data_IF_411706935380
#
_entry.id   IF_411706935380
#
_cell.length_a   1.000
_cell.length_b   1.000
_cell.length_c   1.000
_cell.angle_alpha   90.00
_cell.angle_beta   90.00
_cell.angle_gamma   90.00
#
_symmetry.space_group_name_H-M   'P 1'
#
loop_
_entity.id
_entity.type
_entity.pdbx_description
1 polymer ?
#
# COMPACT_ATOMS: atom_id res chain seq x y z
N UNK A 1 6.01 -42.78 -7.08
CA UNK A 1 6.68 -44.16 -7.76
C UNK A 1 7.67 -43.81 -8.83
N UNK A 2 6.96 -42.79 -9.29
CA UNK A 2 7.68 -42.97 -10.87
C UNK A 2 9.44 -42.16 -10.73
N UNK A 3 9.57 -41.30 -9.72
CA UNK A 3 11.21 -40.56 -9.03
C UNK A 3 11.73 -42.00 -8.69
N UNK A 4 11.20 -42.74 -8.14
CA UNK A 4 11.79 -43.93 -7.16
C UNK A 4 12.37 -45.03 -8.06
N UNK A 5 11.23 -45.05 -8.87
CA UNK A 5 11.30 -45.98 -10.27
C UNK A 5 13.10 -45.74 -11.05
N UNK A 6 13.05 -44.92 -11.01
CA UNK A 6 13.86 -44.11 -11.86
C UNK A 6 14.97 -43.99 -10.96
N UNK A 7 15.49 -43.54 -10.07
CA UNK A 7 16.61 -43.53 -9.00
C UNK A 7 16.77 -45.33 -8.67
N UNK A 8 15.65 -45.84 -8.38
CA UNK A 8 16.54 -47.49 -8.90
C UNK A 8 16.65 -48.00 -9.90
N UNK A 9 16.22 -47.54 -11.12
CA UNK A 9 17.34 -47.68 -12.59
C UNK A 9 18.18 -47.54 -12.96
N UNK A 10 18.45 -46.18 -12.41
CA UNK A 10 19.91 -45.29 -12.15
C UNK A 10 21.07 -46.17 -11.38
N UNK A 11 20.34 -46.81 -10.09
CA UNK A 11 21.32 -47.28 -9.11
C UNK A 11 22.07 -48.37 -9.72
N UNK A 12 21.11 -49.39 -10.20
CA UNK A 12 21.29 -50.65 -10.75
C UNK A 12 22.48 -50.49 -12.23
N UNK A 13 21.88 -49.56 -13.15
CA UNK A 13 22.85 -49.48 -14.36
C UNK A 13 23.98 -49.23 -13.74
N UNK A 14 24.36 -48.34 -12.31
CA UNK A 14 25.56 -47.86 -12.46
C UNK A 14 26.59 -49.01 -11.25
N UNK A 15 25.47 -50.25 -10.85
CA UNK A 15 25.82 -51.32 -10.40
C UNK A 15 26.33 -50.51 -8.98
N UNK A 16 25.07 -49.79 -8.55
CA UNK A 16 25.85 -49.75 -7.03
C UNK A 16 24.27 -49.68 -6.34
N UNK A 17 23.24 -50.47 -6.47
CA UNK A 17 22.27 -51.16 -6.29
C UNK A 17 22.36 -52.08 -5.03
N UNK A 18 22.67 -51.50 -3.71
CA UNK A 18 22.71 -52.34 -2.52
C UNK A 18 20.77 -52.50 -1.99
N UNK A 19 20.69 -54.12 -2.07
CA UNK A 19 19.51 -54.60 -1.70
C UNK A 19 19.26 -53.97 -0.17
N UNK A 20 20.01 -54.13 0.82
CA UNK A 20 19.81 -54.14 2.12
C UNK A 20 19.65 -52.76 2.43
N UNK A 21 20.46 -51.95 1.87
CA UNK A 21 20.34 -50.24 2.17
C UNK A 21 19.47 -49.73 1.55
N UNK A 22 19.37 -49.86 0.32
CA UNK A 22 18.49 -49.20 -1.10
C UNK A 22 16.88 -49.62 -0.46
N UNK A 23 16.59 -50.93 -0.53
CA UNK A 23 14.68 -51.17 -0.36
C UNK A 23 14.40 -50.23 0.88
N UNK A 24 15.24 -50.15 1.62
CA UNK A 24 15.05 -49.04 3.34
C UNK A 24 14.86 -48.34 3.03
N UNK A 25 15.29 -47.43 2.72
CA UNK A 25 15.63 -45.56 1.83
C UNK A 25 14.29 -45.93 0.92
N UNK A 26 14.36 -46.45 0.30
CA UNK A 26 12.64 -46.58 -0.71
C UNK A 26 11.72 -46.73 -0.03
N UNK A 27 11.49 -47.61 1.24
CA UNK A 27 10.27 -47.79 1.34
C UNK A 27 9.90 -46.79 2.29
N UNK A 28 10.59 -45.32 2.72
CA UNK A 28 9.80 -44.64 2.73
C UNK A 28 10.57 -43.25 2.38
N UNK A 29 10.58 -43.85 0.56
CA UNK A 29 11.01 -42.69 -0.16
C UNK A 29 9.69 -41.80 -0.46
N UNK A 30 9.79 -40.24 -0.59
CA UNK A 30 8.87 -39.67 -0.71
C UNK A 30 9.30 -38.17 -1.34
N UNK A 31 8.19 -37.21 -1.72
CA UNK A 31 8.40 -35.63 -2.19
C UNK A 31 9.20 -35.12 -1.45
N UNK A 32 9.82 -35.20 -0.30
CA UNK A 32 10.44 -34.39 0.52
C UNK A 32 11.88 -34.56 -0.21
N UNK A 33 12.25 -35.91 -0.25
CA UNK A 33 13.59 -36.59 -0.98
C UNK A 33 13.74 -36.29 -2.38
N UNK A 34 13.34 -35.25 -2.90
CA UNK A 34 13.14 -35.39 -3.78
C UNK A 34 14.42 -34.29 -4.39
N UNK A 35 15.12 -34.11 -5.73
CA UNK A 35 16.53 -33.36 -6.00
C UNK A 35 15.34 -32.16 -6.23
N UNK A 36 16.78 -31.07 -6.94
CA UNK A 36 15.83 -29.50 -7.35
C UNK A 36 15.02 -30.12 -8.76
N UNK A 37 16.25 -30.92 -9.49
CA UNK A 37 15.37 -31.17 -10.68
C UNK A 37 14.49 -32.31 -10.88
N UNK A 38 14.18 -32.80 -9.68
CA UNK A 38 12.95 -33.75 -9.95
C UNK A 38 11.66 -32.88 -9.47
N UNK A 39 12.21 -31.62 -8.58
CA UNK A 39 11.09 -31.23 -7.80
C UNK A 39 10.38 -30.42 -9.15
N UNK A 40 11.27 -29.97 -9.75
CA UNK A 40 11.04 -28.99 -11.22
C UNK A 40 9.82 -29.74 -12.17
N UNK A 41 10.52 -30.79 -12.71
CA UNK A 41 9.92 -31.46 -13.04
C UNK A 41 8.23 -32.14 -12.53
N UNK A 42 7.94 -31.56 -11.03
CA UNK A 42 6.56 -31.69 -10.53
C UNK A 42 5.85 -30.66 -11.13
N UNK A 43 4.83 -30.56 -12.15
CA UNK A 43 4.15 -29.26 -12.26
C UNK A 43 3.08 -28.68 -10.77
N UNK A 44 3.07 -27.85 -10.57
CA UNK A 44 2.53 -27.00 -9.91
C UNK A 44 0.98 -27.89 -9.65
N UNK A 45 0.38 -27.97 -8.33
CA UNK A 45 -1.16 -28.32 -8.43
C UNK A 45 -1.20 -27.26 -8.06
N UNK A 46 -2.16 -26.15 -9.24
CA UNK A 46 -3.49 -25.09 -8.59
C UNK A 46 -4.51 -25.14 -8.43
N UNK A 47 -5.00 -24.70 -7.38
CA UNK A 47 -6.43 -25.45 -6.79
C UNK A 47 -6.91 -23.60 -7.40
N UNK A 48 -8.17 -23.54 -8.32
CA UNK A 48 -8.90 -22.49 -7.94
C UNK A 48 -9.80 -22.17 -7.36
N UNK A 49 -10.10 -21.38 -6.34
CA UNK A 49 -11.09 -21.35 -5.88
C UNK A 49 -12.00 -19.99 -5.70
N UNK A 50 -13.36 -19.49 -5.41
CA UNK A 50 -14.19 -18.49 -5.07
C UNK A 50 -14.27 -18.55 -3.80
N UNK A 51 -14.46 -17.03 -3.07
CA UNK A 51 -15.04 -16.92 -1.40
C UNK A 51 -15.83 -17.77 -1.43
N UNK A 52 -17.10 -18.00 -1.83
CA UNK A 52 -18.06 -18.76 -0.86
C UNK A 52 -17.98 -20.76 -0.76
N UNK A 53 -17.02 -21.04 -1.75
CA UNK A 53 -16.45 -22.58 -1.77
C UNK A 53 -15.20 -23.08 -0.80
N UNK A 54 -14.34 -21.61 -0.93
CA UNK A 54 -13.48 -21.79 -0.05
C UNK A 54 -13.68 -21.40 1.70
N UNK A 55 -14.39 -20.60 1.90
CA UNK A 55 -14.71 -19.98 3.15
C UNK A 55 -15.33 -20.62 3.87
N UNK A 56 -16.71 -21.02 3.41
CA UNK A 56 -17.85 -21.87 4.23
C UNK A 56 -17.89 -22.93 4.28
N UNK A 57 -17.84 -24.15 2.85
CA UNK A 57 -17.95 -25.40 2.85
C UNK A 57 -16.85 -26.12 2.45
N UNK A 58 -15.35 -25.19 1.91
CA UNK A 58 -14.07 -25.92 2.05
C UNK A 58 -13.31 -25.74 3.23
N UNK A 59 -13.39 -24.86 4.03
CA UNK A 59 -12.25 -24.18 5.30
C UNK A 59 -11.76 -25.01 5.81
N UNK A 60 -12.21 -26.28 5.83
CA UNK A 60 -11.66 -27.10 6.65
C UNK A 60 -10.68 -27.72 6.09
N UNK A 61 -11.28 -28.15 4.57
CA UNK A 61 -10.01 -28.82 3.34
C UNK A 61 -9.14 -27.94 2.84
N UNK A 62 -9.41 -26.62 2.73
CA UNK A 62 -8.51 -25.67 2.77
C UNK A 62 -7.49 -25.41 3.69
N UNK A 63 -7.65 -25.44 5.19
CA UNK A 63 -6.78 -26.24 6.11
C UNK A 63 -6.16 -27.10 6.38
N UNK A 64 -6.61 -27.71 6.32
CA UNK A 64 -5.47 -29.41 5.98
C UNK A 64 -4.57 -29.74 4.62
N UNK A 65 -4.69 -28.97 3.90
CA UNK A 65 -4.27 -28.58 2.23
C UNK A 65 -3.14 -27.49 2.99
N UNK A 66 -3.32 -26.58 3.58
CA UNK A 66 -2.20 -25.64 4.09
C UNK A 66 -1.38 -26.21 5.01
N UNK A 67 -1.39 -26.96 6.36
CA UNK A 67 -0.64 -27.68 7.02
C UNK A 67 -0.13 -28.76 6.32
N UNK A 68 -0.66 -29.08 4.91
CA UNK A 68 0.10 -30.85 4.58
C UNK A 68 1.20 -30.72 4.47
N UNK A 69 1.95 -29.79 4.19
CA UNK A 69 3.06 -29.48 3.61
C UNK A 69 3.30 -29.52 2.27
N UNK A 70 2.26 -30.04 1.30
CA UNK A 70 2.42 -30.23 0.13
C UNK A 70 2.61 -29.47 -1.00
N UNK A 71 3.28 -29.11 -1.84
CA UNK A 71 3.28 -28.13 -2.75
C UNK A 71 2.08 -27.68 -3.82
N UNK A 72 0.82 -27.32 -2.63
CA UNK A 72 0.12 -27.22 -3.37
C UNK A 72 -0.54 -26.31 -3.55
N UNK A 73 -0.76 -24.90 -4.36
CA UNK A 73 -0.94 -23.68 -5.01
C UNK A 73 -2.19 -23.35 -4.80
N UNK A 74 -3.07 -22.38 -4.03
CA UNK A 74 -4.18 -22.05 -3.58
C UNK A 74 -4.37 -20.40 -4.78
N UNK A 75 -5.49 -20.37 -5.33
CA UNK A 75 -5.49 -19.03 -6.21
C UNK A 75 -7.20 -18.93 -5.45
N UNK A 76 -7.27 -18.12 -4.63
CA UNK A 76 -8.30 -17.60 -4.19
C UNK A 76 -8.92 -16.43 -4.95
N UNK A 77 -9.99 -16.55 -5.80
CA UNK A 77 -10.50 -14.51 -6.32
C UNK A 77 -11.26 -14.29 -5.24
N UNK A 78 -11.45 -13.21 -4.81
CA UNK A 78 -12.23 -12.79 -3.28
C UNK A 78 -13.09 -11.53 -3.52
N UNK A 79 -14.29 -11.50 -4.07
CA UNK A 79 -15.45 -10.64 -4.49
C UNK A 79 -16.05 -10.02 -3.14
N UNK A 80 -15.13 -9.71 -1.62
CA UNK A 80 -15.45 -9.90 -0.72
C UNK A 80 -17.42 -9.43 -0.37
N UNK A 81 -17.83 -10.74 -1.29
CA UNK A 81 -19.69 -10.66 -0.75
C UNK A 81 -19.95 -10.75 0.35
N UNK A 82 -20.71 -9.59 0.80
CA UNK A 82 -21.18 -9.87 1.76
C UNK A 82 -22.26 -11.14 1.92
N UNK A 83 -21.67 -12.19 3.13
CA UNK A 83 -22.83 -12.98 4.10
C UNK A 83 -23.93 -11.68 4.76
N UNK A 84 -24.94 -11.27 4.44
CA UNK A 84 -25.83 -10.53 4.86
C UNK A 84 -24.77 -9.52 6.42
N UNK A 85 -25.51 -8.41 6.07
CA UNK A 85 -24.66 -7.14 6.80
C UNK A 85 -23.97 -7.13 7.84
N UNK A 86 -24.65 -8.39 8.98
CA UNK A 86 -24.48 -8.28 10.52
C UNK A 86 -23.16 -9.23 10.74
N UNK A 87 -22.64 -9.66 9.51
CA UNK A 87 -22.17 -11.28 9.80
C UNK A 87 -19.95 -10.16 9.80
N UNK A 88 -19.42 -10.53 10.58
CA UNK A 88 -18.11 -9.89 10.44
C UNK A 88 -17.42 -10.66 9.48
N UNK A 89 -16.73 -9.76 8.86
CA UNK A 89 -15.57 -10.77 7.11
C UNK A 89 -14.76 -11.54 7.86
N UNK A 90 -14.46 -12.59 7.66
CA UNK A 90 -13.22 -13.96 7.66
C UNK A 90 -12.46 -13.49 7.13
N UNK A 91 -11.21 -13.41 7.64
CA UNK A 91 -9.74 -12.88 7.29
C UNK A 91 -8.95 -14.13 6.69
N UNK A 92 -9.30 -14.82 5.72
CA UNK A 92 -8.68 -15.44 5.17
C UNK A 92 -7.36 -15.50 5.15
N UNK A 93 -6.63 -15.09 4.46
CA UNK A 93 -5.33 -14.36 4.94
C UNK A 93 -4.90 -14.58 6.23
N UNK A 94 -5.33 -13.96 6.68
CA UNK A 94 -4.97 -14.06 8.43
C UNK A 94 -5.28 -15.54 8.79
N UNK A 95 -5.94 -16.01 8.49
CA UNK A 95 -6.14 -17.19 8.94
C UNK A 95 -5.16 -18.37 8.53
N UNK A 96 -4.86 -17.91 7.29
CA UNK A 96 -3.72 -18.70 6.60
C UNK A 96 -2.68 -18.76 7.13
N UNK A 97 -2.21 -17.35 7.49
CA UNK A 97 -1.13 -17.27 7.95
C UNK A 97 -0.56 -18.08 9.75
N UNK A 98 -2.16 -18.14 10.13
CA UNK A 98 -2.08 -18.84 11.51
C UNK A 98 -1.42 -19.93 11.58
N UNK A 99 -1.33 -20.90 10.23
CA UNK A 99 -0.41 -21.89 10.03
C UNK A 99 0.72 -21.87 10.10
N UNK A 100 1.72 -20.78 9.70
CA UNK A 100 3.02 -21.02 10.12
C UNK A 100 3.54 -21.25 8.82
N UNK A 101 2.91 -22.47 8.39
CA UNK A 101 4.03 -22.87 7.30
C UNK A 101 3.93 -23.03 5.64
N UNK A 102 2.44 -22.44 4.99
CA UNK A 102 2.03 -21.53 4.48
C UNK A 102 2.81 -20.27 3.80
N UNK A 103 3.14 -20.08 2.61
CA UNK A 103 3.21 -19.32 2.00
C UNK A 103 1.90 -18.35 1.75
N UNK A 104 1.50 -17.27 1.81
CA UNK A 104 0.37 -16.23 1.81
C UNK A 104 0.38 -15.15 1.00
N UNK A 105 -0.14 -14.37 0.50
CA UNK A 105 -0.38 -13.47 -0.29
C UNK A 105 -2.08 -13.06 -0.10
N UNK A 106 -1.93 -12.02 0.53
CA UNK A 106 -3.18 -11.01 0.25
C UNK A 106 -2.89 -9.83 -0.81
N UNK A 107 -3.33 -9.63 -2.38
CA UNK A 107 -3.02 -9.19 -3.35
C UNK A 107 -4.53 -8.25 -4.24
N UNK A 108 -4.53 -7.10 -4.98
CA UNK A 108 -5.04 -6.42 -5.66
C UNK A 108 -4.38 -6.32 -6.89
N UNK A 109 -5.41 -7.10 -8.10
CA UNK A 109 -4.71 -6.47 -9.44
C UNK A 109 -4.97 -4.73 -9.93
N UNK A 110 -5.03 -4.40 -9.13
CA UNK A 110 -4.67 -2.91 -9.49
C UNK A 110 -3.04 -3.12 -9.31
N UNK A 111 -2.65 -3.77 -8.20
CA UNK A 111 -1.12 -3.59 -7.73
C UNK A 111 -0.36 -4.64 -8.36
N UNK A 112 0.17 -4.72 -9.67
CA UNK A 112 0.24 -5.28 -10.61
C UNK A 112 1.82 -5.80 -9.77
N UNK A 113 2.74 -5.10 -9.60
CA UNK A 113 4.23 -5.54 -9.25
C UNK A 113 4.09 -6.43 -8.41
N UNK A 114 3.55 -5.72 -6.60
CA UNK A 114 2.92 -6.77 -5.78
C UNK A 114 2.16 -8.12 -5.70
N UNK A 115 1.86 -8.00 -6.99
CA UNK A 115 0.88 -9.63 -7.35
C UNK A 115 1.91 -10.61 -8.02
N UNK A 116 2.69 -9.48 -8.87
CA UNK A 116 3.64 -10.94 -9.42
C UNK A 116 4.87 -11.09 -9.11
N UNK A 117 5.73 -10.61 -8.24
CA UNK A 117 6.31 -10.61 -7.42
C UNK A 117 6.45 -11.75 -6.27
N UNK A 118 5.31 -11.41 -5.76
CA UNK A 118 4.30 -12.45 -4.40
C UNK A 118 3.72 -13.96 -5.16
N UNK A 119 3.37 -14.24 -6.37
CA UNK A 119 3.17 -15.49 -7.60
C UNK A 119 4.45 -15.92 -7.58
N UNK A 120 5.57 -14.96 -7.79
CA UNK A 120 7.00 -16.19 -8.35
C UNK A 120 7.56 -16.54 -6.91
N UNK A 121 7.56 -15.35 -5.93
CA UNK A 121 7.84 -16.14 -4.53
C UNK A 121 7.03 -17.38 -4.34
N UNK A 122 5.66 -17.52 -4.21
CA UNK A 122 4.71 -18.15 -3.83
C UNK A 122 4.83 -19.56 -5.01
N UNK A 123 5.13 -19.71 -5.96
CA UNK A 123 5.42 -20.47 -6.92
C UNK A 123 7.23 -21.16 -6.85
N UNK A 124 7.65 -20.76 -6.44
CA UNK A 124 8.93 -20.61 -5.98
C UNK A 124 9.21 -21.92 -4.53
N UNK A 125 7.76 -21.45 -3.98
CA UNK A 125 7.64 -21.90 -2.41
C UNK A 125 7.81 -23.46 -2.64
N UNK A 126 8.35 -24.60 -1.66
CA UNK A 126 8.50 -25.44 -1.49
C UNK A 126 7.29 -26.25 -1.01
N UNK A 127 6.60 -25.47 -0.03
CA UNK A 127 5.32 -25.89 0.61
C UNK A 127 3.71 -25.36 -0.08
N UNK A 128 3.30 -25.81 1.02
CA UNK A 128 1.37 -24.90 0.44
C UNK A 128 2.08 -23.28 0.42
N UNK A 129 1.56 -22.85 -0.46
CA UNK A 129 1.17 -21.67 -1.30
C UNK A 129 -0.41 -21.06 -1.26
N UNK A 130 -0.54 -19.94 -0.92
CA UNK A 130 -2.04 -19.44 -0.69
C UNK A 130 -1.90 -17.59 -1.33
N UNK A 131 -3.12 -17.70 -2.73
CA UNK A 131 -3.02 -16.18 -2.97
C UNK A 131 -4.66 -15.56 -2.80
N UNK A 132 -4.60 -14.74 -1.82
CA UNK A 132 -6.48 -13.71 -1.78
C UNK A 132 -5.98 -13.11 -2.81
N UNK A 133 -6.92 -12.55 -3.79
CA UNK A 133 -6.67 -11.85 -4.70
C UNK A 133 -8.18 -11.01 -4.93
N UNK A 134 -8.15 -9.77 -4.32
CA UNK A 134 -9.19 -8.95 -4.69
C UNK A 134 -9.78 -9.48 -5.86
N UNK A 135 -10.49 -8.98 -6.39
CA UNK A 135 -11.63 -9.54 -7.80
C UNK A 135 -13.02 -8.46 -7.65
N UNK A 136 -13.57 -7.68 -7.71
CA UNK A 136 -14.57 -7.16 -7.88
C UNK A 136 -15.35 -7.65 -8.91
N UNK A 137 -16.49 -8.40 -8.91
CA UNK A 137 -17.61 -9.04 -9.88
C UNK A 137 -18.51 -8.04 -10.03
N UNK A 138 -18.53 -7.14 -11.18
CA UNK A 138 -19.15 -6.65 -11.41
C UNK A 138 -20.99 -6.54 -10.92
N UNK A 139 -21.60 -7.63 -11.81
CA UNK A 139 -22.63 -7.82 -11.44
C UNK A 139 -22.89 -7.87 -9.85
N UNK A 140 -22.06 -8.93 -8.99
CA UNK A 140 -22.75 -8.90 -7.79
C UNK A 140 -22.44 -7.45 -6.88
N UNK A 141 -21.55 -6.87 -7.19
CA UNK A 141 -21.33 -5.74 -6.88
C UNK A 141 -22.05 -4.21 -7.19
N UNK A 142 -22.25 -4.42 -8.21
CA UNK A 142 -23.27 -3.50 -8.88
C UNK A 142 -22.19 -2.27 -9.12
N UNK A 143 -21.09 -2.55 -9.77
CA UNK A 143 -19.90 -1.47 -10.26
C UNK A 143 -20.48 -1.58 -12.09
N UNK A 144 -19.51 -0.52 -12.71
CA UNK A 144 -19.97 -0.82 -13.68
C UNK A 144 -18.72 -1.92 -14.69
N UNK A 145 -18.98 -2.25 -15.86
CA UNK A 145 -18.14 -3.39 -16.72
C UNK A 145 -16.59 -2.84 -16.46
N UNK A 146 -16.50 -1.64 -16.87
CA UNK A 146 -15.01 -1.13 -16.76
C UNK A 146 -14.25 -0.38 -16.01
N UNK A 147 -14.86 -0.76 -14.24
CA UNK A 147 -14.61 -0.15 -13.44
C UNK A 147 -13.50 -1.00 -12.18
N UNK A 148 -13.48 -2.52 -12.99
CA UNK A 148 -12.52 -3.51 -12.38
C UNK A 148 -11.51 -2.74 -11.86
N UNK A 149 -10.56 -2.01 -12.53
CA UNK A 149 -9.19 -1.61 -11.78
C UNK A 149 -9.31 -0.47 -10.83
N UNK A 150 -10.35 0.34 -11.38
CA UNK A 150 -10.26 1.26 -10.19
C UNK A 150 -10.72 0.63 -8.93
N UNK A 151 -12.06 0.25 -9.26
CA UNK A 151 -12.22 -0.31 -7.90
C UNK A 151 -11.30 -1.34 -6.64
N UNK A 152 -10.40 -2.11 -7.58
CA UNK A 152 -9.73 -2.75 -7.08
C UNK A 152 -8.60 -1.71 -6.19
N UNK A 153 -8.34 -0.48 -6.83
CA UNK A 153 -7.54 0.11 -6.43
C UNK A 153 -8.04 1.11 -5.39
N UNK A 154 -9.23 1.56 -5.53
CA UNK A 154 -10.15 2.14 -4.31
C UNK A 154 -10.05 0.64 -2.89
N UNK A 155 -10.36 -0.42 -3.20
CA UNK A 155 -10.26 -1.54 -2.00
C UNK A 155 -8.89 -1.46 -1.63
N UNK A 156 -7.86 -1.35 -2.07
CA UNK A 156 -6.63 -1.14 -1.32
C UNK A 156 -6.39 -0.05 -0.76
N UNK A 157 -6.54 1.19 -1.52
CA UNK A 157 -6.49 2.73 -0.76
C UNK A 157 -7.78 2.89 0.37
N UNK A 158 -8.68 2.55 0.89
CA UNK A 158 -9.35 2.20 1.91
C UNK A 158 -9.44 1.63 2.99
N UNK A 159 -7.76 0.75 2.34
CA UNK A 159 -7.94 -0.17 3.52
C UNK A 159 -9.24 -1.89 3.80
N UNK A 160 -9.73 -1.59 2.70
CA UNK A 160 -11.06 -2.67 2.14
C UNK A 160 -10.58 -4.20 2.00
N UNK A 161 -9.20 -3.90 1.78
CA UNK A 161 -8.19 -4.98 1.07
C UNK A 161 -6.78 -4.71 1.25
N UNK A 162 -6.45 -4.49 2.58
CA UNK A 162 -4.88 -4.21 2.29
C UNK A 162 -4.33 -5.76 1.82
N UNK A 163 -2.86 -4.70 1.01
CA UNK A 163 -1.86 -5.75 0.52
C UNK A 163 -0.99 -6.64 1.64
N UNK A 164 -0.73 -7.72 1.94
CA UNK A 164 0.30 -8.43 2.76
C UNK A 164 0.48 -9.44 2.59
N UNK A 165 1.71 -10.11 2.30
CA UNK A 165 2.44 -10.69 1.91
C UNK A 165 3.37 -11.96 3.55
N UNK A 166 2.96 -12.90 3.54
CA UNK A 166 3.61 -14.24 4.62
C UNK A 166 4.59 -14.94 3.93
N UNK A 167 5.88 -15.00 3.93
CA UNK A 167 7.02 -15.89 3.75
C UNK A 167 7.20 -16.82 4.88
N UNK A 168 6.95 -17.94 5.30
CA UNK A 168 7.89 -18.42 6.13
C UNK A 168 9.12 -18.41 6.12
N UNK A 169 9.84 -18.67 4.76
CA UNK A 169 11.47 -18.81 4.98
C UNK A 169 12.04 -17.54 5.63
N UNK A 170 11.30 -16.40 5.98
CA UNK A 170 12.35 -15.15 5.46
C UNK A 170 12.27 -14.88 7.01
N UNK A 171 11.93 -15.86 8.29
CA UNK A 171 12.10 -15.66 10.20
C UNK A 171 11.59 -16.71 10.55
N UNK A 172 11.27 -16.29 12.29
CA UNK A 172 10.81 -17.07 12.98
C UNK A 172 9.52 -16.66 13.53
N UNK A 173 9.42 -15.14 13.10
CA UNK A 173 8.49 -14.22 14.29
C UNK A 173 7.42 -13.81 13.05
N UNK A 174 6.37 -13.19 13.42
CA UNK A 174 5.54 -12.27 12.79
C UNK A 174 6.20 -11.12 11.88
N UNK A 175 7.20 -10.90 12.43
CA UNK A 175 7.26 -8.91 12.10
C UNK A 175 8.76 -9.59 11.24
N UNK A 176 8.92 -10.52 10.86
CA UNK A 176 10.34 -11.27 10.40
C UNK A 176 9.71 -11.59 8.61
N UNK A 177 8.75 -12.27 8.85
CA UNK A 177 8.09 -13.29 7.74
C UNK A 177 6.62 -12.29 7.29
N UNK A 178 6.42 -11.17 7.89
CA UNK A 178 4.56 -10.49 6.86
C UNK A 178 5.42 -9.03 6.49
N UNK A 179 5.86 -9.15 5.45
CA UNK A 179 5.69 -7.48 4.76
C UNK A 179 4.31 -7.16 4.04
N UNK A 180 4.43 -5.27 4.34
CA UNK A 180 3.12 -4.37 4.43
C UNK A 180 3.25 -3.71 2.98
N UNK A 181 4.34 -4.47 1.77
CA UNK A 181 4.75 -3.11 0.71
C UNK A 181 4.36 -3.35 -0.32
N UNK A 182 3.80 -2.50 -0.73
CA UNK A 182 2.78 -1.96 -1.74
C UNK A 182 1.42 -1.45 -1.41
N UNK A 183 1.20 -1.13 0.07
CA UNK A 183 -0.02 -0.49 0.27
C UNK A 183 1.06 0.98 0.66
N UNK A 184 -0.16 2.43 0.38
CA UNK A 184 0.11 3.16 0.34
C UNK A 184 0.11 4.07 1.81
N UNK A 185 0.50 5.26 2.39
CA UNK A 185 0.74 5.90 3.85
C UNK A 185 0.62 4.76 4.46
N UNK A 186 1.78 4.16 4.63
CA UNK A 186 1.83 2.89 6.04
C UNK A 186 1.35 3.08 7.71
N UNK A 187 2.28 4.80 7.76
CA UNK A 187 2.06 5.24 8.83
C UNK A 187 0.60 5.84 9.00
N UNK A 188 -0.30 6.32 8.31
CA UNK A 188 -1.41 7.05 7.92
C UNK A 188 -2.62 5.69 7.80
N UNK A 189 -3.79 5.84 8.66
CA UNK A 189 -5.01 4.70 8.93
C UNK A 189 -6.02 4.98 7.72
N UNK A 190 -5.83 6.19 7.09
CA UNK A 190 -6.48 6.56 5.90
C UNK A 190 -5.22 7.51 4.44
N UNK A 191 -5.63 7.08 3.98
CA UNK A 191 -5.13 7.83 2.39
C UNK A 191 -5.94 9.01 2.43
N UNK A 192 -5.89 10.15 1.83
CA UNK A 192 -6.02 11.49 1.49
C UNK A 192 -6.17 11.91 -0.26
N UNK A 193 -7.27 12.31 -0.59
CA UNK A 193 -7.88 11.96 -1.99
C UNK A 193 -8.00 13.44 -2.07
N UNK A 194 -7.87 14.13 -3.16
CA UNK A 194 -8.72 15.34 -3.97
C UNK A 194 -9.99 14.99 -4.26
N UNK A 195 -11.05 15.63 -3.78
CA UNK A 195 -12.43 15.32 -4.05
C UNK A 195 -12.98 16.71 -5.10
N UNK A 196 -12.81 16.87 -6.03
CA UNK A 196 -13.21 18.01 -7.19
C UNK A 196 -14.93 17.99 -7.33
N UNK A 197 -15.63 19.29 -6.81
CA UNK A 197 -16.74 19.76 -6.80
C UNK A 197 -16.95 20.83 -7.47
N UNK A 198 -18.38 21.42 -7.90
CA UNK A 198 -18.72 22.40 -8.82
C UNK A 198 -19.80 23.26 -7.35
N UNK A 199 -19.34 24.18 -7.12
CA UNK A 199 -20.54 25.36 -6.34
C UNK A 199 -22.10 25.80 -7.35
N UNK A 200 -22.96 25.84 -6.54
CA UNK A 200 -23.76 26.37 -7.40
C UNK A 200 -23.94 27.67 -8.53
N UNK A 201 -22.63 28.11 -8.42
CA UNK A 201 -22.38 29.39 -9.25
C UNK A 201 -21.46 28.08 -10.21
N UNK A 202 -21.33 27.29 -10.67
CA UNK A 202 -20.44 26.48 -11.78
C UNK A 202 -18.98 26.90 -11.49
N UNK A 203 -18.34 27.37 -10.30
CA UNK A 203 -16.70 27.36 -10.03
C UNK A 203 -16.77 26.55 -9.67
N UNK A 204 -15.23 25.58 -10.18
CA UNK A 204 -14.44 24.04 -9.16
C UNK A 204 -13.83 24.80 -8.18
N UNK A 205 -13.79 23.62 -7.64
CA UNK A 205 -12.98 23.64 -5.92
C UNK A 205 -12.32 22.00 -5.95
N UNK A 206 -11.56 22.19 -5.14
CA UNK A 206 -11.25 21.20 -4.97
C UNK A 206 -11.20 20.50 -3.00
N UNK A 207 -11.01 19.36 -2.34
CA UNK A 207 -11.00 19.57 -1.31
C UNK A 207 -10.45 18.51 -0.85
N UNK A 208 -9.49 18.24 0.38
CA UNK A 208 -8.88 17.12 0.84
C UNK A 208 -9.94 16.40 1.71
N UNK A 209 -9.96 14.79 1.22
CA UNK A 209 -10.73 13.79 2.30
C UNK A 209 -9.95 12.78 2.75
N UNK A 210 -10.51 11.74 3.42
CA UNK A 210 -9.87 10.89 3.86
C UNK A 210 -10.79 9.87 3.37
N UNK A 211 -10.20 8.86 2.43
CA UNK A 211 -10.77 7.64 1.67
C UNK A 211 -10.89 6.57 3.11
N UNK A 212 -12.10 6.26 3.49
CA UNK A 212 -12.30 5.08 4.60
C UNK A 212 -12.96 4.04 3.86
N UNK A 213 -13.07 2.78 4.01
CA UNK A 213 -13.98 2.33 4.50
C UNK A 213 -15.38 2.62 3.42
N UNK A 214 -16.00 3.59 3.89
CA UNK A 214 -16.93 3.90 4.02
C UNK A 214 -17.44 4.39 2.61
N UNK A 215 -16.44 5.30 2.35
CA UNK A 215 -16.16 5.94 0.80
C UNK A 215 -16.20 4.98 -0.05
N UNK A 216 -15.38 3.96 -0.46
CA UNK A 216 -14.95 2.55 -1.23
C UNK A 216 -16.58 2.29 -1.09
N UNK A 217 -17.39 1.69 0.15
CA UNK A 217 -18.65 1.43 -0.11
C UNK A 217 -19.68 1.82 -0.83
N UNK A 218 -19.39 3.00 -1.00
CA UNK A 218 -20.39 3.99 -1.44
C UNK A 218 -20.46 3.62 -2.88
N UNK A 219 -18.98 3.41 -3.67
CA UNK A 219 -18.99 3.26 -4.84
C UNK A 219 -20.03 1.84 -5.12
N UNK A 220 -20.20 1.03 -4.16
CA UNK A 220 -21.01 0.12 -4.63
C UNK A 220 -22.53 -0.44 -4.88
N UNK A 221 -23.40 -0.63 -5.46
CA UNK A 221 -24.84 -0.67 -5.22
C UNK A 221 -24.90 -1.40 -3.99
N UNK A 222 -24.23 -2.51 -4.09
CA UNK A 222 -24.63 -3.33 -3.06
C UNK A 222 -25.10 -3.04 -1.40
N UNK A 223 -24.01 -1.76 -1.24
CA UNK A 223 -23.88 -1.48 0.50
C UNK A 223 -24.93 -0.52 0.13
N UNK A 224 -25.49 0.35 -0.53
CA UNK A 224 -26.51 1.82 -1.53
C UNK A 224 -27.03 1.70 0.39
N UNK A 225 -28.20 0.83 0.41
CA UNK A 225 -28.84 0.90 1.86
C UNK A 225 -28.35 1.37 2.68
N UNK A 226 -27.08 1.13 2.88
CA UNK A 226 -26.25 2.17 4.18
C UNK A 226 -25.66 3.52 4.07
N UNK A 227 -26.18 3.75 3.34
CA UNK A 227 -26.19 5.17 2.50
C UNK A 227 -27.53 6.85 2.30
N UNK A 228 -27.27 7.77 2.91
CA UNK A 228 -28.90 8.46 2.73
C UNK A 228 -27.85 9.71 2.63
N UNK A 229 -28.23 10.57 1.47
CA UNK A 229 -27.56 11.36 1.12
C UNK A 229 -28.87 12.94 2.36
N UNK A 230 -27.97 13.99 2.06
CA UNK A 230 -28.59 14.80 3.21
C UNK A 230 -28.52 16.46 2.20
N UNK A 231 -29.44 16.69 2.25
CA UNK A 231 -29.55 17.91 1.43
C UNK A 231 -29.13 19.21 2.25
N UNK A 232 -28.39 20.43 1.63
CA UNK A 232 -27.92 21.36 2.23
C UNK A 232 -28.74 22.25 2.95
N UNK A 233 -30.27 21.99 2.43
CA UNK A 233 -31.52 22.21 3.94
C UNK A 233 -31.69 21.70 4.94
N UNK A 234 -30.98 20.44 5.17
CA UNK A 234 -31.26 19.26 5.85
C UNK A 234 -30.01 19.36 7.25
N UNK A 235 -28.91 19.55 6.53
CA UNK A 235 -27.99 20.02 7.25
C UNK A 235 -28.00 20.37 9.10
N UNK A 236 -27.98 19.54 9.90
CA UNK A 236 -27.67 19.79 11.39
C UNK A 236 -26.12 19.94 11.78
N UNK A 237 -26.02 21.23 12.62
CA UNK A 237 -24.72 21.38 13.14
C UNK A 237 -23.96 20.37 14.24
N UNK A 238 -24.92 19.34 14.28
CA UNK A 238 -24.31 17.80 14.60
C UNK A 238 -23.35 16.84 14.18
N UNK A 239 -23.55 17.24 12.92
CA UNK A 239 -22.99 16.41 11.46
C UNK A 239 -21.61 16.58 12.24
N UNK A 240 -20.97 15.60 12.08
CA UNK A 240 -19.66 15.49 12.07
C UNK A 240 -18.55 14.61 11.01
N UNK A 241 -17.18 14.87 10.81
CA UNK A 241 -16.74 13.47 9.58
C UNK A 241 -16.77 11.98 10.34
N UNK A 242 -17.10 10.95 9.69
CA UNK A 242 -16.70 9.86 9.78
C UNK A 242 -15.63 9.53 10.67
N UNK A 243 -14.32 9.83 10.10
CA UNK A 243 -12.95 9.63 10.41
C UNK A 243 -13.04 10.60 11.83
N UNK A 244 -13.67 11.65 12.31
CA UNK A 244 -13.72 12.33 13.38
C UNK A 244 -14.83 11.56 14.65
N UNK A 245 -15.57 11.18 14.14
CA UNK A 245 -16.89 10.60 14.84
C UNK A 245 -16.26 9.20 15.38
N UNK A 246 -15.55 8.21 14.67
CA UNK A 246 -14.90 6.83 15.23
C UNK A 246 -13.26 6.90 16.28
N UNK A 247 -13.04 8.41 16.15
CA UNK A 247 -12.31 8.70 17.51
C UNK A 247 -12.99 9.36 18.69
N UNK A 248 -14.28 9.68 18.39
CA UNK A 248 -14.99 10.30 19.88
C UNK A 248 -15.51 8.93 20.71
N UNK A 249 -15.75 9.69 22.13
CA UNK A 249 -16.14 8.69 23.68
C UNK A 249 -17.58 8.44 22.68
N UNK A 250 -17.89 7.20 23.49
CA UNK A 250 -19.45 6.95 23.07
C UNK A 250 -20.65 7.44 23.39
N UNK A 251 -20.28 8.82 24.81
CA UNK A 251 -21.27 9.40 25.01
C UNK A 251 -21.06 10.74 23.62
N UNK A 252 -20.33 11.21 23.21
CA UNK A 252 -20.01 12.11 22.02
C UNK A 252 -20.60 11.73 20.60
N UNK A 253 -20.25 10.16 20.05
CA UNK A 253 -20.80 9.57 19.73
C UNK A 253 -22.78 9.62 19.23
N UNK A 254 -23.30 9.35 20.72
CA UNK A 254 -24.48 9.52 20.65
C UNK A 254 -25.06 10.64 20.87
N UNK A 255 -24.56 11.96 20.49
CA UNK A 255 -24.76 13.05 20.71
C UNK A 255 -24.62 13.44 18.80
N UNK A 256 -24.11 12.73 18.17
CA UNK A 256 -23.22 13.32 16.78
C UNK A 256 -23.97 12.58 15.86
N UNK A 257 -23.91 12.80 14.45
CA UNK A 257 -24.34 12.18 13.50
C UNK A 257 -23.31 12.48 12.28
N UNK A 258 -22.64 10.80 11.77
CA UNK A 258 -21.26 10.85 11.38
C UNK A 258 -21.53 11.07 9.79
N UNK A 259 -21.29 11.28 9.53
CA UNK A 259 -21.31 11.77 7.42
C UNK A 259 -19.99 11.82 6.85
N UNK A 260 -19.96 11.26 5.48
CA UNK A 260 -18.86 10.99 4.39
C UNK A 260 -19.22 12.36 3.13
N UNK A 261 -18.56 13.19 2.27
CA UNK A 261 -18.24 13.52 1.38
C UNK A 261 -18.40 13.17 0.31
N UNK A 262 -19.55 13.53 -0.73
CA UNK A 262 -20.03 12.45 -1.95
C UNK A 262 -20.40 14.01 -2.97
N UNK A 263 -20.21 13.57 -3.86
CA UNK A 263 -20.30 14.81 -5.00
C UNK A 263 -21.78 13.84 -6.10
N UNK A 264 -22.75 14.77 -6.26
CA UNK A 264 -23.62 14.61 -7.03
C UNK A 264 -23.25 13.94 -8.42
N UNK A 265 -23.93 12.80 -8.99
CA UNK A 265 -23.07 12.45 -9.92
C UNK A 265 -23.76 12.93 -11.05
N UNK A 266 -24.58 14.01 -11.07
CA UNK A 266 -25.30 14.69 -12.20
C UNK A 266 -24.80 15.81 -12.49
N UNK A 267 -25.26 16.83 -10.99
CA UNK A 267 -24.47 17.86 -11.45
C UNK A 267 -23.13 18.89 -10.41
N UNK A 268 -22.71 17.73 -10.37
CA UNK A 268 -21.00 17.63 -9.37
C UNK A 268 -21.52 18.52 -8.12
N UNK A 269 -22.27 18.66 -7.66
CA UNK A 269 -22.24 19.63 -6.51
C UNK A 269 -21.75 18.90 -5.24
N UNK A 270 -21.47 19.44 -4.26
CA UNK A 270 -21.18 18.49 -2.73
C UNK A 270 -22.33 18.05 -2.11
N UNK A 271 -22.08 16.89 -1.48
CA UNK A 271 -23.20 16.31 -0.94
C UNK A 271 -22.63 15.89 0.31
N UNK A 272 -23.53 16.22 1.74
CA UNK A 272 -22.97 15.03 2.93
C UNK A 272 -23.71 13.55 2.76
N UNK A 273 -23.23 12.76 3.18
CA UNK A 273 -23.91 11.28 2.60
C UNK A 273 -23.99 10.99 4.39
N UNK A 274 -25.19 10.60 5.04
CA UNK A 274 -25.31 9.71 6.06
C UNK A 274 -25.04 8.38 6.10
N UNK A 275 -24.21 7.88 6.65
CA UNK A 275 -23.91 6.70 7.13
C UNK A 275 -24.47 5.54 8.64
N UNK A 276 -24.79 4.62 7.94
CA UNK A 276 -25.53 3.40 8.97
C UNK A 276 -24.84 3.28 9.94
N UNK A 277 -25.19 2.38 11.31
CA UNK A 277 -24.20 2.06 12.23
C UNK A 277 -23.67 0.65 12.21
N UNK A 278 -24.12 -0.23 11.05
CA UNK A 278 -23.18 -1.00 10.52
C UNK A 278 -21.92 -1.20 9.64
N UNK A 279 -22.00 0.17 9.14
CA UNK A 279 -20.99 0.97 8.18
C UNK A 279 -19.89 1.48 8.85
N UNK A 280 -20.65 1.79 10.03
CA UNK A 280 -19.54 2.73 11.00
C UNK A 280 -18.61 1.54 11.67
N UNK A 281 -19.38 0.26 12.06
CA UNK A 281 -19.02 -0.83 12.72
C UNK A 281 -17.71 -1.36 11.80
N UNK A 282 -17.91 -1.43 10.66
CA UNK A 282 -17.73 -2.14 9.84
C UNK A 282 -15.96 -1.14 9.28
N UNK A 283 -16.10 -0.10 8.93
CA UNK A 283 -14.96 1.04 8.92
C UNK A 283 -14.11 0.97 10.28
N UNK A 284 -14.82 1.14 11.54
CA UNK A 284 -13.76 0.92 12.88
C UNK A 284 -13.13 -0.66 12.82
N UNK A 285 -13.57 -1.43 12.34
CA UNK A 285 -13.30 -2.72 12.18
C UNK A 285 -12.06 -2.94 11.04
N UNK A 286 -12.33 -2.42 9.92
CA UNK A 286 -11.34 -2.07 8.93
C UNK A 286 -9.99 -1.39 9.67
N UNK A 287 -10.32 -0.43 10.51
CA UNK A 287 -9.12 0.34 11.16
C UNK A 287 -8.45 -0.72 11.96
N UNK A 288 -9.01 -1.21 12.80
CA UNK A 288 -8.40 -1.97 13.86
C UNK A 288 -7.72 -3.22 13.19
N UNK A 289 -8.16 -3.22 12.09
CA UNK A 289 -7.54 -4.27 11.06
C UNK A 289 -6.54 -4.33 10.68
N UNK A 290 -6.13 -3.15 10.34
CA UNK A 290 -4.89 -2.50 9.95
C UNK A 290 -4.28 -2.41 10.72
N UNK A 291 -4.56 -1.91 12.47
CA UNK A 291 -3.37 -1.78 13.26
C UNK A 291 -3.15 -3.14 13.44
N UNK A 292 -4.05 -4.02 13.51
CA UNK A 292 -3.52 -5.87 13.40
C UNK A 292 -2.40 -6.11 13.00
N UNK A 293 -2.06 -5.24 11.39
CA UNK A 293 -1.45 -5.84 10.38
C UNK A 293 0.07 -5.26 11.05
N UNK A 294 -0.14 -4.43 10.95
CA UNK A 294 1.02 -3.16 11.14
C UNK A 294 1.61 -3.79 12.95
N UNK A 295 0.87 -4.25 13.50
CA UNK A 295 1.33 -4.75 14.73
C UNK A 295 1.70 -6.00 14.89
N UNK A 296 1.59 -6.81 13.21
CA UNK A 296 2.00 -8.01 13.38
C UNK A 296 3.53 -8.35 12.80
N UNK A 297 3.47 -7.15 11.90
CA UNK A 297 4.39 -6.98 10.78
C UNK A 297 5.71 -6.02 11.52
N UNK A 298 5.60 -5.41 12.63
CA UNK A 298 6.63 -4.60 13.54
C UNK A 298 6.99 -3.54 12.93
N UNK A 299 5.80 -3.19 11.65
CA UNK A 299 5.69 -1.68 11.07
C UNK A 299 4.96 -0.37 12.05
N UNK A 300 4.19 -1.25 13.63
CA UNK A 300 3.80 0.17 14.64
C UNK A 300 5.27 0.13 15.40
N UNK A 301 6.36 -0.32 15.45
CA UNK A 301 7.42 0.25 16.28
C UNK A 301 7.90 1.58 15.80
N UNK A 302 7.51 2.37 16.88
CA UNK A 302 8.28 4.03 17.04
C UNK A 302 10.27 2.93 17.29
N UNK A 303 10.96 2.96 16.38
CA UNK A 303 12.20 2.72 16.11
C UNK A 303 13.05 3.84 17.15
N UNK A 304 13.30 3.88 18.29
CA UNK A 304 13.96 4.75 19.63
C UNK A 304 15.51 4.41 18.89
N UNK A 305 15.61 5.33 18.21
CA UNK A 305 17.59 5.47 18.17
C UNK A 305 18.32 6.24 19.86
N UNK A 306 18.60 4.94 20.63
CA UNK A 306 18.76 4.49 21.64
C UNK A 306 20.34 5.76 21.62
N UNK A 307 21.08 5.60 20.85
CA UNK A 307 22.49 6.31 20.06
C UNK A 307 21.97 7.92 20.54
N UNK A 308 20.75 8.16 19.47
CA UNK A 308 20.83 9.80 19.40
C UNK A 308 20.02 10.21 20.87
N UNK A 309 19.18 9.28 20.98
CA UNK A 309 18.89 9.97 22.78
C UNK A 309 19.90 9.95 23.92
N UNK A 310 21.39 8.98 23.59
CA UNK A 310 22.43 8.67 24.58
C UNK A 310 23.16 10.26 24.02
N UNK A 311 23.31 10.80 23.16
CA UNK A 311 24.43 11.61 22.40
C UNK A 311 23.27 12.81 22.84
N UNK A 312 22.13 13.42 22.96
CA UNK A 312 21.07 14.28 23.60
C UNK A 312 21.50 14.31 25.01
N UNK A 313 21.13 13.23 25.41
CA UNK A 313 21.28 13.21 26.87
C UNK A 313 22.86 13.60 27.69
N UNK A 314 23.72 13.51 26.97
CA UNK A 314 25.73 13.97 27.16
C UNK A 314 25.13 15.22 26.45
N UNK A 315 25.03 15.80 25.61
CA UNK A 315 25.21 17.21 24.77
C UNK A 315 23.98 17.88 26.27
N UNK A 316 23.21 17.52 26.95
CA UNK A 316 21.98 18.43 27.71
C UNK A 316 22.88 18.54 28.97
N UNK A 317 23.22 16.82 29.64
CA UNK A 317 24.46 16.95 30.70
C UNK A 317 25.37 17.99 30.85
N UNK A 318 26.11 17.68 29.53
CA UNK A 318 27.26 18.75 29.08
C UNK A 318 26.98 20.04 29.33
N UNK A 319 25.84 20.59 28.80
CA UNK A 319 25.67 22.00 28.19
C UNK A 319 25.18 22.50 30.24
N UNK A 320 24.56 21.49 31.03
CA UNK A 320 24.15 22.01 32.42
C UNK A 320 25.47 21.96 33.53
N UNK A 321 26.25 20.90 33.42
CA UNK A 321 27.75 21.17 33.79
C UNK A 321 28.29 22.22 33.29
N UNK A 322 28.59 22.63 31.90
CA UNK A 322 29.47 24.00 31.88
C UNK A 322 28.54 25.08 32.14
N UNK A 323 27.02 25.08 32.19
CA UNK A 323 26.19 26.10 33.20
C UNK A 323 26.96 26.14 34.30
N UNK A 324 26.76 25.41 35.46
CA UNK A 324 26.66 25.24 36.47
C UNK A 324 28.36 26.00 36.82
N UNK A 325 29.58 25.45 35.89
CA UNK A 325 30.74 26.01 36.21
C UNK A 325 31.11 26.90 35.78
N UNK A 326 30.55 27.59 34.72
CA UNK A 326 29.87 29.19 34.52
C UNK A 326 29.54 29.80 35.94
N UNK A 327 28.52 29.49 36.29
CA UNK A 327 28.14 29.93 37.55
C UNK A 327 29.27 30.42 38.53
N UNK A 328 29.76 29.38 38.86
CA UNK A 328 30.94 29.18 39.97
C UNK A 328 31.79 30.03 39.79
N UNK A 329 32.04 30.35 38.73
CA UNK A 329 33.32 31.62 38.20
C UNK A 329 32.68 32.91 38.16
N UNK A 330 31.35 32.46 38.25
CA UNK A 330 30.56 34.21 39.07
C UNK A 330 30.12 34.09 40.11
N UNK A 331 30.85 33.45 41.01
CA UNK A 331 31.01 33.74 43.05
C UNK A 331 30.18 33.20 43.51
N UNK A 332 29.21 32.10 42.80
CA UNK A 332 28.76 31.31 43.89
C UNK A 332 28.93 29.71 44.00
N UNK A 333 30.17 29.77 45.15
CA UNK A 333 30.67 28.18 45.31
C UNK A 333 29.85 27.32 45.80
N UNK A 334 28.51 27.38 45.76
CA UNK A 334 27.38 26.52 45.65
C UNK A 334 26.38 26.24 44.28
N UNK A 335 26.79 26.54 43.68
CA UNK A 335 25.63 26.52 42.27
C UNK A 335 26.14 25.24 41.94
N UNK A 336 26.80 24.82 41.80
CA UNK A 336 27.13 23.62 41.22
C UNK A 336 26.62 22.15 42.23
N UNK A 337 27.32 22.88 42.91
CA UNK A 337 26.13 21.42 43.88
C UNK A 337 24.78 21.58 44.21
N UNK A 338 23.87 22.60 44.33
CA UNK A 338 22.60 23.10 43.76
C UNK A 338 21.82 22.40 42.37
N UNK A 339 22.65 22.24 41.47
CA UNK A 339 22.44 22.09 40.31
C UNK A 339 22.37 20.16 39.85
N UNK A 340 23.84 19.76 40.36
CA UNK A 340 24.10 18.38 40.70
C UNK A 340 22.90 17.81 41.65
N UNK A 341 22.28 18.66 42.66
CA UNK A 341 21.75 18.09 43.29
C UNK A 341 20.00 17.68 43.04
N UNK A 342 19.56 19.02 42.15
CA UNK A 342 18.83 18.72 41.44
C UNK A 342 18.55 17.97 39.96
N UNK A 343 19.68 17.14 40.27
CA UNK A 343 19.73 16.29 38.60
C UNK A 343 18.72 15.26 39.00
N UNK A 344 17.32 15.08 38.48
CA UNK A 344 16.31 13.95 39.27
C UNK A 344 17.23 12.57 38.50
N UNK A 345 17.69 11.63 39.75
CA UNK A 345 18.32 10.54 39.29
C UNK A 345 16.88 9.61 38.26
N UNK A 346 17.48 9.15 37.13
CA UNK A 346 17.23 8.55 36.21
C UNK A 346 16.05 7.55 36.75
N UNK A 347 15.54 7.81 37.80
CA UNK A 347 14.06 7.08 37.29
C UNK A 347 13.79 7.16 36.39
N UNK A 348 13.24 5.75 35.44
CA UNK A 348 12.78 5.73 34.34
C UNK A 348 11.29 6.13 34.17
N UNK A 349 10.73 7.76 33.83
CA UNK A 349 10.13 8.36 33.79
C UNK A 349 9.67 7.43 32.09
N UNK A 350 8.63 6.80 31.84
CA UNK A 350 8.42 6.09 30.66
C UNK A 350 8.30 8.00 29.90
N UNK A 351 9.01 7.61 28.54
CA UNK A 351 9.03 8.86 28.07
C UNK A 351 7.26 8.77 27.34
N UNK A 352 6.55 9.28 28.11
CA UNK A 352 5.21 10.23 27.27
C UNK A 352 6.01 10.73 26.06
N UNK A 353 6.28 10.39 25.02
CA UNK A 353 6.15 11.01 23.82
C UNK A 353 5.48 11.89 23.63
N UNK A 354 5.31 13.16 23.17
CA UNK A 354 4.54 13.84 23.00
C UNK A 354 4.40 12.89 21.51
N UNK A 355 3.21 12.08 21.77
CA UNK A 355 2.30 11.66 20.98
C UNK A 355 1.85 12.79 19.72
N UNK A 356 2.53 13.07 18.50
CA UNK A 356 1.65 14.07 18.01
C UNK A 356 0.59 13.35 17.82
N UNK A 357 -0.41 14.18 18.56
CA UNK A 357 -1.85 13.13 18.70
C UNK A 357 -1.76 13.67 16.49
N UNK A 358 -1.99 13.05 15.92
CA UNK A 358 -2.30 12.91 14.30
C UNK A 358 -3.77 14.29 14.52
N UNK A 359 -3.44 15.45 14.03
CA UNK A 359 -4.40 16.53 14.01
C UNK A 359 -5.79 15.51 12.91
N UNK A 360 -6.56 15.58 13.81
CA UNK A 360 -7.62 15.09 13.39
C UNK A 360 -7.73 15.81 12.04
N UNK A 361 -8.13 15.34 11.00
CA UNK A 361 -8.32 16.29 9.58
C UNK A 361 -9.80 17.50 9.92
N UNK A 362 -9.32 18.46 10.44
CA UNK A 362 -10.34 19.23 10.46
C UNK A 362 -11.20 19.44 9.06
N UNK A 363 -12.29 19.39 9.31
CA UNK A 363 -13.61 19.53 8.53
C UNK A 363 -12.55 20.61 7.28
N UNK A 364 -12.49 19.80 6.07
CA UNK A 364 -11.88 19.91 4.92
C UNK A 364 -12.12 21.75 4.50
N UNK A 365 -11.49 22.62 4.51
CA UNK A 365 -11.84 23.70 3.90
C UNK A 365 -11.53 24.33 2.22
N UNK A 366 -12.78 24.52 1.77
CA UNK A 366 -12.28 24.59 0.36
C UNK A 366 -11.77 25.54 0.02
N UNK A 367 -10.80 24.77 -0.89
CA UNK A 367 -9.63 25.23 -1.46
C UNK A 367 -10.06 25.51 -3.14
N UNK A 368 -9.70 27.20 -3.57
CA UNK A 368 -9.78 27.27 -5.15
C UNK A 368 -9.36 26.22 -5.72
N UNK A 369 -9.95 25.84 -7.12
CA UNK A 369 -8.98 24.92 -7.70
C UNK A 369 -8.19 25.16 -8.05
N UNK A 370 -6.71 25.07 -8.23
CA UNK A 370 -5.42 25.75 -9.09
C UNK A 370 -5.86 25.64 -10.55
N UNK A 371 -6.18 26.72 -11.00
CA UNK A 371 -6.08 27.33 -12.22
C UNK A 371 -5.15 26.15 -13.39
N UNK A 372 -5.27 24.91 -14.22
CA UNK A 372 -5.20 24.19 -15.17
C UNK A 372 -5.31 25.27 -16.37
N UNK A 373 -4.26 25.80 -16.86
CA UNK A 373 -4.19 26.42 -18.40
C UNK A 373 -5.08 26.20 -19.31
N UNK A 374 -5.52 27.37 -19.63
CA UNK A 374 -6.99 27.49 -20.66
C UNK A 374 -6.47 26.90 -21.56
N UNK A 375 -7.93 26.18 -22.35
CA UNK A 375 -8.38 25.55 -23.34
C UNK A 375 -8.91 27.57 -24.34
N UNK A 376 -8.11 27.77 -25.19
CA UNK A 376 -8.74 28.42 -26.48
C UNK A 376 -9.12 27.59 -27.47
N UNK A 377 -10.71 27.68 -28.41
CA UNK A 377 -10.24 26.90 -29.28
C UNK A 377 -10.38 27.89 -30.23
N UNK A 378 -9.73 27.21 -31.52
CA UNK A 378 -9.57 28.06 -32.78
C UNK A 378 -9.59 26.92 -33.80
N UNK A 379 -10.48 27.71 -34.63
CA UNK A 379 -10.28 26.93 -36.04
C UNK A 379 -9.40 25.72 -36.87
N UNK A 380 -10.79 25.22 -37.45
CA UNK A 380 -9.86 23.82 -38.35
C UNK A 380 -9.15 24.62 -39.61
N UNK A 381 -7.89 24.52 -39.71
CA UNK A 381 -6.73 23.83 -41.15
C UNK A 381 -5.77 23.29 -40.18
N UNK A 382 -4.99 22.46 -41.45
CA UNK A 382 -3.67 21.51 -41.25
C UNK A 382 -2.64 22.43 -41.36
N UNK A 383 -1.54 22.18 -40.18
CA UNK A 383 -0.76 23.00 -40.43
C UNK A 383 0.73 22.23 -38.83
N UNK A 384 1.55 21.98 -39.86
CA UNK A 384 2.60 21.76 -38.49
C UNK A 384 3.17 21.58 -37.48
N UNK A 385 3.76 19.87 -37.26
CA UNK A 385 3.71 19.21 -36.05
C UNK A 385 4.32 20.51 -34.50
N UNK A 386 3.27 20.54 -33.87
CA UNK A 386 3.62 21.67 -32.67
C UNK A 386 4.87 21.18 -31.77
N UNK A 387 5.62 21.71 -31.73
CA UNK A 387 6.65 21.17 -30.23
C UNK A 387 5.89 21.22 -29.07
N UNK A 388 5.73 19.83 -28.37
CA UNK A 388 5.52 19.55 -26.88
C UNK A 388 6.87 19.47 -26.20
N UNK A 389 6.75 20.05 -25.70
CA UNK A 389 8.05 20.09 -24.67
C UNK A 389 8.16 19.28 -23.63
N UNK A 390 8.90 18.82 -22.81
CA UNK A 390 9.65 17.74 -21.89
C UNK A 390 8.74 17.59 -20.72
N UNK A 391 8.05 17.12 -20.62
CA UNK A 391 7.40 17.16 -18.95
C UNK A 391 7.22 15.48 -17.75
N UNK A 392 6.96 15.66 -16.64
CA UNK A 392 6.59 14.55 -15.75
C UNK A 392 5.55 14.88 -14.99
N UNK A 393 4.90 13.78 -14.71
CA UNK A 393 4.03 13.26 -13.75
C UNK A 393 4.86 13.54 -12.32
N UNK A 394 4.76 14.72 -11.79
CA UNK A 394 5.44 14.83 -10.72
C UNK A 394 5.21 13.84 -9.22
N UNK A 395 4.22 14.27 -9.35
CA UNK A 395 3.48 13.20 -8.00
C UNK A 395 3.56 11.49 -7.92
N UNK A 396 3.75 11.20 -8.95
CA UNK A 396 4.14 10.23 -9.04
C UNK A 396 5.01 9.44 -9.06
N UNK A 397 6.82 10.39 -8.89
CA UNK A 397 7.93 10.30 -8.65
C UNK A 397 8.13 9.32 -7.57
N UNK A 398 8.87 8.43 -7.56
CA UNK A 398 9.35 7.38 -6.58
C UNK A 398 10.96 7.65 -6.33
N UNK A 399 11.14 8.51 -7.09
CA UNK A 399 12.48 9.56 -6.13
C UNK A 399 14.23 8.29 -6.58
N UNK A 400 13.68 7.84 -7.44
CA UNK A 400 15.09 6.69 -7.76
C UNK A 400 16.45 7.27 -8.51
N UNK A 401 16.74 8.33 -8.58
CA UNK A 401 17.81 9.54 -8.88
C UNK A 401 18.17 9.30 -10.44
N UNK A 402 17.89 7.86 -10.99
CA UNK A 402 17.88 7.92 -12.58
C UNK A 402 18.12 8.43 -13.78
N UNK A 403 16.95 9.56 -13.21
CA UNK A 403 16.84 10.89 -14.58
C UNK A 403 17.50 11.87 -13.91
N UNK A 404 17.60 12.00 -13.04
CA UNK A 404 18.88 13.51 -12.35
C UNK A 404 19.84 13.12 -12.76
N UNK A 405 20.71 11.82 -12.44
CA UNK A 405 21.68 11.50 -12.90
C UNK A 405 22.12 11.57 -14.52
N UNK A 406 20.95 11.30 -15.35
CA UNK A 406 21.22 11.23 -16.62
C UNK A 406 21.23 12.20 -17.33
N UNK A 407 20.45 13.54 -16.42
CA UNK A 407 20.43 14.55 -17.15
C UNK A 407 20.05 15.87 -16.11
N UNK A 408 21.17 16.26 -15.37
CA UNK A 408 21.03 17.06 -14.29
C UNK A 408 20.86 18.58 -14.44
N UNK A 409 20.62 18.51 -15.91
CA UNK A 409 20.24 20.36 -16.57
C UNK A 409 18.78 20.24 -16.99
N UNK A 410 18.43 19.09 -17.15
CA UNK A 410 16.66 19.26 -17.23
C UNK A 410 15.97 18.71 -15.59
N UNK A 411 16.19 17.76 -15.13
CA UNK A 411 15.35 17.34 -14.48
C UNK A 411 16.41 17.20 -12.88
N UNK A 412 15.72 17.71 -11.83
CA UNK A 412 16.00 18.53 -10.40
C UNK A 412 15.18 17.93 -9.55
N UNK A 413 15.05 17.23 -8.31
CA UNK A 413 14.36 17.60 -7.09
C UNK A 413 13.43 18.59 -6.80
N UNK A 414 12.10 18.83 -6.45
CA UNK A 414 11.40 19.70 -5.72
C UNK A 414 11.98 19.79 -4.01
N UNK A 415 11.46 20.77 -3.31
CA UNK A 415 11.47 20.86 -1.86
C UNK A 415 10.53 19.65 -1.58
N UNK A 416 10.24 18.97 -1.65
CA UNK A 416 9.19 17.69 -1.48
C UNK A 416 10.10 16.08 -2.24
N UNK A 417 11.26 16.38 -2.56
CA UNK A 417 12.06 14.92 -3.45
C UNK A 417 10.87 14.45 -4.23
N UNK A 418 10.57 15.14 -5.02
CA UNK A 418 9.68 15.13 -6.34
C UNK A 418 10.49 15.55 -7.54
N UNK A 419 10.82 14.65 -8.83
CA UNK A 419 11.51 15.20 -9.79
C UNK A 419 10.57 15.94 -10.79
N UNK A 420 11.34 17.14 -10.86
CA UNK A 420 10.46 18.40 -11.90
C UNK A 420 11.33 18.74 -13.21
N UNK A 421 10.88 18.96 -14.66
CA UNK A 421 11.77 19.10 -15.54
C UNK A 421 12.04 21.23 -15.21
N UNK A 422 13.32 21.67 -15.15
CA UNK A 422 13.88 22.57 -14.81
C UNK A 422 14.24 23.32 -15.97
N UNK A 423 14.82 22.85 -16.97
CA UNK A 423 14.92 23.40 -18.30
C UNK A 423 15.19 22.33 -19.60
N UNK A 424 14.22 22.14 -20.57
CA UNK A 424 14.18 21.24 -21.67
C UNK A 424 15.05 21.33 -22.71
N UNK A 425 15.50 22.14 -22.73
CA UNK A 425 16.42 22.99 -23.48
C UNK A 425 18.25 22.48 -22.83
N UNK A 426 18.21 22.20 -22.00
CA UNK A 426 20.09 22.16 -21.38
C UNK A 426 20.55 20.67 -21.38
N UNK A 427 20.00 20.14 -22.26
CA UNK A 427 20.56 18.62 -22.86
C UNK A 427 20.35 18.09 -24.31
N UNK A 428 20.59 16.96 -24.42
CA UNK A 428 19.76 16.40 -25.78
C UNK A 428 18.89 15.36 -25.63
N UNK A 429 18.07 15.14 -27.03
CA UNK A 429 16.42 14.41 -27.03
C UNK A 429 17.14 13.23 -26.46
N UNK A 430 18.17 12.61 -26.90
CA UNK A 430 18.74 11.17 -26.28
C UNK A 430 18.66 11.17 -24.73
N UNK A 431 19.31 11.94 -24.35
CA UNK A 431 19.38 12.05 -22.52
C UNK A 431 17.70 11.76 -21.95
N UNK A 432 16.79 12.76 -22.34
CA UNK A 432 15.48 12.37 -22.40
C UNK A 432 14.74 11.40 -22.50
N UNK A 433 14.98 10.72 -23.97
CA UNK A 433 14.41 9.32 -23.88
C UNK A 433 14.95 8.16 -23.08
N UNK A 434 16.39 8.40 -22.81
CA UNK A 434 16.82 7.58 -22.22
C UNK A 434 16.65 7.70 -20.19
N UNK A 435 16.17 8.94 -20.08
CA UNK A 435 15.39 8.77 -18.74
C UNK A 435 14.84 8.74 -18.79
N UNK A 436 13.34 8.70 -19.66
CA UNK A 436 11.95 7.88 -19.32
C UNK A 436 11.87 6.40 -19.46
N UNK A 437 13.03 6.13 -20.47
CA UNK A 437 13.49 4.52 -20.72
C UNK A 437 13.58 3.70 -19.01
N UNK A 438 14.73 4.70 -18.71
CA UNK A 438 14.92 4.14 -17.03
C UNK A 438 14.14 4.65 -15.79
N UNK A 439 13.34 5.38 -16.19
CA UNK A 439 12.55 5.85 -15.29
C UNK A 439 11.56 4.75 -14.76
N UNK A 440 11.67 4.04 -13.45
CA UNK A 440 11.24 2.91 -13.03
C UNK A 440 9.42 3.39 -12.43
N UNK A 441 8.92 4.76 -12.45
CA UNK A 441 7.62 5.17 -12.47
C UNK A 441 7.06 5.03 -13.45
N UNK A 442 7.84 5.39 -14.87
CA UNK A 442 7.37 5.55 -16.35
C UNK A 442 6.24 6.61 -16.26
N UNK A 443 7.01 8.14 -15.89
CA UNK A 443 6.76 9.26 -15.39
C UNK A 443 7.24 10.48 -16.57
N UNK A 444 8.00 9.83 -17.12
CA UNK A 444 8.45 11.13 -18.20
C UNK A 444 8.51 10.97 -19.48
N UNK A 445 7.52 11.99 -19.41
CA UNK A 445 7.08 12.26 -21.50
C UNK A 445 8.28 13.39 -22.24
N UNK A 446 8.74 12.66 -23.02
CA UNK A 446 9.54 13.43 -23.88
C UNK A 446 9.81 14.27 -24.44
N UNK A 447 8.24 13.95 -25.32
CA UNK A 447 7.60 15.38 -25.97
C UNK A 447 8.06 15.17 -27.45
N UNK A 448 8.76 16.36 -27.67
CA UNK A 448 9.15 16.37 -29.16
C UNK A 448 10.42 17.43 -29.56
N UNK A 449 10.78 16.37 -29.83
CA UNK A 449 12.74 16.94 -29.65
C UNK A 449 12.89 18.38 -30.15
N UNK A 450 13.44 19.36 -29.24
CA UNK A 450 13.99 20.43 -29.55
C UNK A 450 15.15 21.18 -30.52
N UNK A 451 15.54 20.26 -30.66
CA UNK A 451 17.08 20.46 -31.55
C UNK A 451 16.39 19.18 -32.86
N UNK A 452 16.35 20.14 -34.21
CA UNK A 452 15.94 19.15 -34.80
C UNK A 452 17.12 18.82 -35.90
N UNK A 453 18.41 18.82 -35.56
CA UNK A 453 19.51 18.51 -36.15
C UNK A 453 20.58 17.39 -35.32
N UNK A 454 19.79 17.12 -34.22
CA UNK A 454 20.46 15.77 -33.63
C UNK A 454 20.41 14.23 -34.39
N UNK A 455 21.92 13.60 -33.73
CA UNK A 455 22.21 12.60 -34.88
C UNK A 455 21.05 11.25 -34.25
N UNK A 456 20.13 10.23 -35.16
CA UNK A 456 19.12 9.66 -35.02
C UNK A 456 18.53 10.08 -34.54
N UNK A 457 17.68 11.05 -34.97
CA UNK A 457 16.65 11.60 -34.33
C UNK A 457 15.29 10.72 -34.74
N UNK A 458 14.80 10.26 -35.82
CA UNK A 458 13.64 9.23 -36.47
C UNK A 458 13.56 8.29 -35.45
N UNK A 459 15.50 7.45 -35.02
CA UNK A 459 15.05 6.28 -33.82
C UNK A 459 14.60 7.00 -32.29
N UNK A 460 15.05 8.15 -32.41
CA UNK A 460 15.05 8.50 -31.03
C UNK A 460 13.04 9.11 -30.76
N UNK A 461 12.65 9.16 -32.24
CA UNK A 461 10.97 9.63 -31.71
C UNK A 461 10.56 8.13 -31.93
N UNK A 462 11.15 7.14 -32.49
CA UNK A 462 9.97 5.85 -32.25
C UNK A 462 10.50 5.38 -30.96
N UNK A 463 11.56 5.34 -30.32
CA UNK A 463 11.06 5.13 -28.88
C UNK A 463 10.29 5.98 -27.80
N UNK A 464 10.48 7.04 -28.17
CA UNK A 464 9.83 7.96 -27.48
C UNK A 464 8.32 7.86 -27.28
N UNK A 465 7.87 7.64 -28.60
CA UNK A 465 6.56 7.29 -28.64
C UNK A 465 5.92 6.29 -27.63
N UNK A 466 6.88 5.47 -27.12
CA UNK A 466 6.35 4.64 -25.75
C UNK A 466 5.75 5.40 -24.49
N UNK A 467 6.23 6.46 -24.39
CA UNK A 467 6.30 7.35 -23.54
C UNK A 467 5.54 8.59 -23.25
N UNK A 468 4.62 8.82 -24.42
CA UNK A 468 4.13 9.94 -25.28
C UNK A 468 2.66 10.11 -24.65
#
# INVERSE_FOLDING_TARGET
EGFKAMRIAELEIKGKYDKTEHDKFFAYFDWRQFSEEEYLLCPPLVTLGAEGSSFDSGFQNLSHSLISGLPIKVLVLDNQLPNDSDSTRKELSLIAMAHRTAYVQQGSISNTSHLLAGFIDGLNYRGPALWSIYASNQPENGIANNSLTLQSKLAVESRAYPLTTFDPRLGKTWEECICLAGNPDLDQDWIIYSLDYTDEYGNKFAMDVPLTYADWALTEAQYAHHFKAVSADSSSDDMVLLTEYIEMSDRDQAENIPFIWAVHPQSNHLLKVVVSASMISATQERKEFWHTLKGLSGNNRIEVDTQAIADQAKAEMAQTITEGLMSMVGGDAGALTRILADVPAVAAKTPTAPVPKPAAPKAPEPKPAAEAAKKEAADKKPAAPAFEPVWIETPDCTTCDECVDIAPGIFQYNAEKKAIVIDPTKGTFEDIVRSAEKCTAVIIHPGTPWNPDEPNLDKLIKRAEKFQ
#
